data_IF_309288940473
#
_entry.id   IF_309288940473
#
_cell.length_a   1.000
_cell.length_b   1.000
_cell.length_c   1.000
_cell.angle_alpha   90.00
_cell.angle_beta   90.00
_cell.angle_gamma   90.00
#
_symmetry.space_group_name_H-M   'P 1'
#
loop_
_entity.id
_entity.type
_entity.pdbx_description
1 polymer ?
#
# COMPACT_ATOMS: atom_id res chain seq x y z
N UNK A 1 -9.23 -28.11 -3.03
CA UNK A 1 -9.22 -27.25 -2.55
C UNK A 1 -10.74 -26.54 -3.22
N UNK A 2 -11.37 -25.98 -2.62
CA UNK A 2 -12.76 -25.34 -3.37
C UNK A 2 -12.21 -24.81 -3.92
N UNK A 3 -13.41 -24.23 -5.18
CA UNK A 3 -13.16 -23.67 -6.40
C UNK A 3 -13.34 -21.97 -5.98
N UNK A 4 -13.85 -21.86 -5.00
CA UNK A 4 -14.52 -20.62 -4.50
C UNK A 4 -13.56 -20.18 -3.50
N UNK A 5 -12.77 -20.76 -2.77
CA UNK A 5 -11.59 -19.78 -2.05
C UNK A 5 -10.28 -19.51 -3.02
N UNK A 6 -10.44 -20.07 -4.05
CA UNK A 6 -9.65 -19.86 -5.32
C UNK A 6 -10.37 -18.31 -5.74
N UNK A 7 -11.30 -18.42 -6.02
CA UNK A 7 -12.26 -17.23 -6.43
C UNK A 7 -11.52 -16.01 -5.45
N UNK A 8 -11.71 -16.45 -4.14
CA UNK A 8 -11.99 -15.41 -3.21
C UNK A 8 -10.11 -14.66 -2.74
N UNK A 9 -9.19 -16.00 -3.11
CA UNK A 9 -7.71 -15.19 -3.69
C UNK A 9 -7.54 -14.56 -4.41
N UNK A 10 -8.03 -14.73 -5.56
CA UNK A 10 -8.20 -13.64 -7.03
C UNK A 10 -8.61 -12.57 -6.71
N UNK A 11 -10.01 -12.51 -5.99
CA UNK A 11 -10.64 -11.07 -5.49
C UNK A 11 -9.38 -10.49 -4.85
N UNK A 12 -9.20 -10.88 -3.52
CA UNK A 12 -8.08 -10.38 -3.22
C UNK A 12 -6.91 -9.99 -3.29
N UNK A 13 -6.42 -10.18 -4.31
CA UNK A 13 -5.18 -9.96 -4.82
C UNK A 13 -5.41 -8.70 -6.22
N UNK A 14 -6.74 -8.95 -6.74
CA UNK A 14 -7.24 -7.55 -7.70
C UNK A 14 -7.61 -6.23 -6.98
N UNK A 15 -8.23 -6.46 -5.56
CA UNK A 15 -8.74 -5.17 -4.88
C UNK A 15 -8.14 -4.36 -4.93
N UNK A 16 -6.89 -3.93 -4.66
CA UNK A 16 -6.05 -2.59 -4.73
C UNK A 16 -5.97 -2.57 -6.12
N UNK A 17 -6.53 -3.00 -7.72
CA UNK A 17 -6.55 -2.56 -8.63
C UNK A 17 -7.80 -1.96 -8.79
N UNK A 18 -8.97 -1.90 -8.07
CA UNK A 18 -10.03 -1.60 -8.47
C UNK A 18 -10.19 -0.18 -7.69
N UNK A 19 -9.59 0.31 -6.52
CA UNK A 19 -9.84 1.27 -5.63
C UNK A 19 -9.63 3.12 -6.47
N UNK A 20 -9.45 2.76 -8.14
CA UNK A 20 -9.42 3.93 -8.42
C UNK A 20 -10.93 3.98 -9.23
N UNK A 21 -11.73 3.10 -8.98
CA UNK A 21 -13.46 3.03 -9.21
C UNK A 21 -14.40 3.30 -8.43
N UNK A 22 -15.22 4.56 -8.59
CA UNK A 22 -16.65 4.31 -7.53
C UNK A 22 -17.54 4.17 -7.67
N UNK A 23 -18.12 3.07 -7.08
CA UNK A 23 -19.09 2.59 -6.95
C UNK A 23 -20.54 3.52 -6.78
N UNK A 24 -20.40 3.83 -5.40
CA UNK A 24 -21.65 4.34 -4.85
C UNK A 24 -21.00 5.27 -3.77
N UNK A 25 -21.36 6.58 -3.78
CA UNK A 25 -21.45 7.55 -2.70
C UNK A 25 -19.81 7.50 -1.59
N UNK A 26 -18.82 7.33 -2.58
CA UNK A 26 -17.50 7.40 -2.30
C UNK A 26 -16.80 5.73 -1.65
N UNK A 27 -17.81 5.06 -2.16
CA UNK A 27 -17.43 3.39 -1.61
C UNK A 27 -16.08 3.41 -2.97
N UNK A 28 -15.05 2.78 -2.82
CA UNK A 28 -14.65 2.46 -3.98
C UNK A 28 -15.34 1.10 -4.22
N UNK A 29 -14.61 0.45 -5.40
CA UNK A 29 -15.30 -1.27 -6.32
C UNK A 29 -13.81 -2.16 -5.51
N UNK A 30 -13.17 -1.61 -4.92
CA UNK A 30 -11.47 -2.30 -3.96
C UNK A 30 -12.76 -3.12 -2.93
N UNK A 31 -13.68 -2.35 -2.29
CA UNK A 31 -14.03 -2.41 -0.62
C UNK A 31 -15.05 -3.25 -1.11
N UNK A 32 -16.08 -3.31 -2.45
CA UNK A 32 -17.28 -3.80 -2.42
C UNK A 32 -16.62 -5.34 -2.75
N UNK A 33 -15.68 -5.80 -3.54
CA UNK A 33 -14.92 -7.08 -3.93
C UNK A 33 -14.34 -7.58 -2.86
N UNK A 34 -13.85 -6.71 -1.57
CA UNK A 34 -13.44 -7.47 -0.47
C UNK A 34 -14.60 -7.92 0.28
N UNK A 35 -15.91 -7.31 -0.03
CA UNK A 35 -16.78 -7.83 1.15
C UNK A 35 -17.36 -9.13 0.21
N UNK A 36 -17.36 -9.09 -0.89
CA UNK A 36 -17.59 -10.49 -1.85
C UNK A 36 -16.71 -11.41 -1.80
N UNK A 37 -15.37 -11.47 -1.21
CA UNK A 37 -14.13 -12.33 -0.68
C UNK A 37 -14.57 -12.93 0.14
N UNK A 38 -14.97 -11.97 1.14
CA UNK A 38 -15.54 -12.16 2.54
C UNK A 38 -16.74 -13.43 2.60
N UNK A 39 -17.59 -12.76 2.22
CA UNK A 39 -18.82 -13.43 2.13
C UNK A 39 -18.85 -14.71 1.50
N UNK A 40 -18.03 -15.10 0.36
CA UNK A 40 -17.78 -16.12 -0.29
C UNK A 40 -17.03 -17.29 0.59
N UNK A 41 -15.74 -16.86 1.55
CA UNK A 41 -15.24 -17.71 2.52
C UNK A 41 -15.81 -18.31 3.72
N UNK A 42 -16.99 -16.86 4.37
CA UNK A 42 -18.07 -17.48 4.99
C UNK A 42 -18.88 -18.67 4.64
N UNK A 43 -18.99 -18.12 3.59
CA UNK A 43 -20.46 -19.30 3.21
C UNK A 43 -19.49 -20.91 2.64
N UNK A 44 -18.56 -20.82 2.39
CA UNK A 44 -17.46 -22.00 2.07
C UNK A 44 -17.03 -22.40 3.41
N UNK A 45 -16.60 -22.15 4.34
CA UNK A 45 -16.01 -22.90 6.00
C UNK A 45 -17.00 -22.03 7.19
N UNK A 46 -18.50 -21.84 6.94
CA UNK A 46 -18.61 -21.81 8.45
C UNK A 46 -18.09 -21.64 9.63
N UNK A 47 -16.92 -20.42 9.39
CA UNK A 47 -16.07 -20.22 10.43
C UNK A 47 -16.33 -19.21 10.61
N UNK A 48 -17.00 -18.75 11.55
CA UNK A 48 -16.52 -17.09 12.49
C UNK A 48 -15.16 -16.67 12.62
N UNK A 49 -14.63 -15.83 13.12
CA UNK A 49 -13.07 -15.35 13.28
C UNK A 49 -13.14 -15.63 14.58
N UNK A 50 -11.63 -16.33 14.51
CA UNK A 50 -11.07 -17.00 16.08
C UNK A 50 -10.82 -15.34 16.95
N UNK A 51 -11.60 -15.16 18.03
CA UNK A 51 -11.38 -13.84 18.85
C UNK A 51 -9.65 -13.89 18.93
N UNK A 52 -9.25 -15.05 19.03
CA UNK A 52 -7.50 -15.18 19.69
C UNK A 52 -6.90 -14.61 18.64
N UNK A 53 -7.09 -14.29 17.36
CA UNK A 53 -5.79 -14.13 16.07
C UNK A 53 -5.64 -12.34 16.81
N UNK A 54 -3.83 -12.50 16.08
CA UNK A 54 -3.27 -11.13 16.61
C UNK A 54 -4.51 -9.73 15.64
N UNK A 55 -5.24 -10.38 14.67
CA UNK A 55 -5.44 -9.62 13.73
C UNK A 55 -6.85 -9.05 14.49
N UNK A 56 -7.52 -9.82 15.15
CA UNK A 56 -8.80 -9.33 15.74
C UNK A 56 -8.61 -8.95 16.71
N UNK A 57 -7.40 -8.75 17.37
CA UNK A 57 -7.10 -7.86 18.87
C UNK A 57 -6.84 -6.32 18.55
N UNK A 58 -5.81 -6.31 17.44
CA UNK A 58 -5.58 -5.62 16.80
C UNK A 58 -6.84 -4.71 16.63
N UNK A 59 -7.57 -4.82 15.45
CA UNK A 59 -8.94 -4.27 15.23
C UNK A 59 -10.24 -3.93 16.56
N UNK A 60 -9.90 -5.11 17.42
CA UNK A 60 -10.56 -4.32 18.76
C UNK A 60 -10.30 -3.28 19.22
N UNK A 61 -8.31 -3.38 19.38
CA UNK A 61 -7.83 -1.80 19.74
C UNK A 61 -8.16 -1.19 18.75
N UNK A 62 -8.20 -0.93 17.83
CA UNK A 62 -9.05 -0.16 17.02
C UNK A 62 -9.92 0.69 16.50
N UNK A 63 -11.04 -0.29 16.90
CA UNK A 63 -12.32 0.13 17.65
C UNK A 63 -12.52 0.38 18.56
N UNK A 64 -11.76 0.82 19.82
CA UNK A 64 -11.66 1.09 20.93
C UNK A 64 -11.14 2.45 21.03
N UNK A 65 -10.52 2.38 20.24
CA UNK A 65 -9.84 3.83 19.73
C UNK A 65 -10.65 4.95 18.96
N UNK A 66 -11.14 3.93 18.02
CA UNK A 66 -12.24 4.90 17.22
C UNK A 66 -13.25 5.29 17.83
N UNK A 67 -14.01 4.56 19.14
CA UNK A 67 -14.83 5.06 19.71
C UNK A 67 -14.41 5.88 20.72
N UNK A 68 -13.16 5.89 21.41
CA UNK A 68 -13.10 6.95 22.32
C UNK A 68 -12.69 8.22 21.84
N UNK A 69 -12.11 8.47 20.62
CA UNK A 69 -11.97 9.79 19.68
C UNK A 69 -13.18 10.01 19.23
N UNK A 70 -14.04 9.47 18.93
CA UNK A 70 -15.70 9.90 18.56
C UNK A 70 -16.08 10.58 20.46
N UNK A 71 -15.80 10.04 21.12
CA UNK A 71 -16.93 9.87 22.40
C UNK A 71 -16.03 11.66 22.51
N UNK A 72 -14.97 11.69 22.57
CA UNK A 72 -13.45 12.89 23.06
C UNK A 72 -13.87 14.10 22.24
N UNK A 73 -14.56 13.99 20.66
CA UNK A 73 -14.55 15.33 19.79
C UNK A 73 -15.91 15.64 19.06
N UNK A 74 -16.34 14.32 19.71
CA UNK A 74 -18.00 14.67 18.89
C UNK A 74 -18.78 16.08 19.36
N UNK A 75 -18.49 16.93 19.91
CA UNK A 75 -18.86 18.20 20.15
C UNK A 75 -18.13 19.41 19.81
N UNK A 76 -17.44 18.84 19.23
CA UNK A 76 -16.16 19.72 18.34
C UNK A 76 -16.30 20.03 16.79
N UNK A 77 -16.22 21.41 17.07
CA UNK A 77 -16.77 22.28 15.55
C UNK A 77 -16.36 21.76 14.24
N UNK A 78 -15.08 21.16 14.39
CA UNK A 78 -14.19 20.56 13.58
C UNK A 78 -14.72 18.89 13.17
N UNK A 79 -15.10 18.39 14.16
CA UNK A 79 -15.29 16.75 13.72
C UNK A 79 -16.55 16.57 13.43
N UNK A 80 -15.84 15.63 11.96
CA UNK A 80 -17.42 15.47 11.02
C UNK A 80 -17.10 13.80 11.78
N UNK A 81 -18.26 13.45 11.83
CA UNK A 81 -19.76 12.30 12.11
C UNK A 81 -19.61 11.64 10.63
N UNK A 82 -19.74 12.36 9.73
CA UNK A 82 -19.89 11.46 8.19
C UNK A 82 -18.60 10.81 7.91
N UNK A 83 -17.30 11.51 8.09
CA UNK A 83 -16.49 11.39 7.92
C UNK A 83 -16.03 10.41 8.74
N UNK A 84 -16.06 10.30 9.93
CA UNK A 84 -15.79 9.03 10.98
C UNK A 84 -16.65 7.82 10.72
N UNK A 85 -17.91 8.02 10.36
CA UNK A 85 -18.45 6.62 10.18
C UNK A 85 -18.37 5.91 8.37
N UNK A 86 -17.72 6.55 7.36
CA UNK A 86 -17.48 6.17 6.40
C UNK A 86 -16.16 5.79 6.33
N UNK A 87 -15.31 6.20 7.12
CA UNK A 87 -13.95 5.33 7.57
C UNK A 87 -14.23 4.01 8.41
N UNK A 88 -14.54 4.38 9.89
CA UNK A 88 -15.19 3.50 10.21
C UNK A 88 -15.70 2.11 9.49
N UNK A 89 -16.54 2.41 8.59
CA UNK A 89 -17.36 1.34 7.70
C UNK A 89 -15.51 0.86 7.13
N UNK A 90 -15.38 1.30 6.27
CA UNK A 90 -13.66 1.03 5.58
C UNK A 90 -12.95 0.10 6.47
N UNK A 91 -12.47 0.49 7.31
CA UNK A 91 -11.80 -0.15 8.27
C UNK A 91 -12.45 -1.75 8.26
N UNK A 92 -13.24 -1.63 9.00
CA UNK A 92 -14.72 -2.62 9.24
C UNK A 92 -14.49 -3.50 7.83
N UNK A 93 -14.32 -3.41 6.93
CA UNK A 93 -14.22 -4.22 5.73
C UNK A 93 -13.01 -4.35 5.81
N UNK A 94 -12.18 -3.96 5.69
CA UNK A 94 -10.48 -4.18 5.69
C UNK A 94 -10.23 -5.41 6.22
N UNK A 95 -10.46 -5.24 7.90
CA UNK A 95 -9.92 -5.91 8.75
C UNK A 95 -11.06 -7.25 8.54
N UNK A 96 -11.92 -7.50 8.39
CA UNK A 96 -13.11 -8.62 8.17
C UNK A 96 -11.96 -9.66 6.93
N UNK A 97 -11.81 -8.87 5.65
CA UNK A 97 -11.10 -9.54 4.99
C UNK A 97 -9.99 -9.86 5.52
N UNK A 98 -9.25 -8.65 6.06
CA UNK A 98 -8.00 -9.31 7.45
C UNK A 98 -8.02 -10.68 7.64
N UNK A 99 -9.22 -10.53 8.42
CA UNK A 99 -9.26 -11.96 10.01
C UNK A 99 -10.14 -13.14 9.26
N UNK A 100 -10.54 -13.44 8.02
CA UNK A 100 -11.21 -13.91 7.53
C UNK A 100 -10.95 -14.53 6.23
N UNK A 101 -10.70 -13.78 5.12
CA UNK A 101 -9.65 -14.11 3.81
C UNK A 101 -8.62 -14.63 3.90
N UNK A 102 -7.77 -13.91 4.21
CA UNK A 102 -6.44 -13.83 4.18
C UNK A 102 -5.20 -15.01 4.49
N UNK A 103 -5.81 -15.51 6.09
CA UNK A 103 -5.00 -16.97 6.38
C UNK A 103 -5.66 -18.12 5.73
N UNK A 104 -7.18 -18.26 4.60
CA UNK A 104 -7.58 -19.14 4.03
C UNK A 104 -7.40 -19.17 2.49
N UNK A 105 -6.76 -17.89 2.14
CA UNK A 105 -5.87 -17.79 0.71
C UNK A 105 -5.37 -18.90 0.04
N UNK A 106 -5.75 -19.65 -1.25
CA UNK A 106 -4.95 -20.12 -1.77
C UNK A 106 -3.92 -19.23 -2.67
N UNK A 107 -2.20 -19.94 -1.78
CA UNK A 107 -1.13 -19.17 -2.44
C UNK A 107 -1.28 -19.49 -3.79
N UNK A 108 -1.27 -20.29 -4.45
CA UNK A 108 -0.89 -20.62 -5.96
C UNK A 108 -1.64 -19.56 -6.81
N UNK A 109 -2.96 -19.28 -6.51
CA UNK A 109 -3.95 -18.56 -7.21
C UNK A 109 -3.59 -17.16 -6.62
N UNK A 110 -3.68 -16.80 -5.30
CA UNK A 110 -3.02 -15.54 -5.37
C UNK A 110 -1.55 -15.07 -5.77
N UNK A 111 -1.37 -15.73 -5.40
CA UNK A 111 -0.03 -15.54 -6.10
C UNK A 111 0.28 -15.30 -7.68
N UNK A 112 -0.21 -16.31 -8.38
CA UNK A 112 -0.56 -16.19 -9.87
C UNK A 112 -1.33 -14.88 -10.42
N UNK A 113 -2.41 -14.66 -9.84
CA UNK A 113 -3.01 -13.74 -10.15
C UNK A 113 -2.18 -12.03 -10.21
N UNK A 114 -1.32 -11.97 -8.55
CA UNK A 114 -0.31 -11.10 -8.32
C UNK A 114 0.42 -10.51 -9.36
N UNK A 115 1.03 -11.97 -10.00
CA UNK A 115 2.14 -12.08 -10.51
C UNK A 115 1.91 -11.35 -12.38
N UNK A 116 0.39 -11.81 -12.66
CA UNK A 116 0.04 -11.39 -13.91
C UNK A 116 -0.68 -10.24 -14.21
N UNK A 117 -1.13 -9.99 -12.80
CA UNK A 117 -1.68 -8.35 -12.45
C UNK A 117 -0.54 -7.43 -13.09
N UNK A 118 0.16 -7.74 -12.13
CA UNK A 118 2.04 -6.93 -12.00
C UNK A 118 2.92 -7.09 -13.48
N UNK A 119 2.34 -7.85 -14.10
CA UNK A 119 2.68 -7.99 -15.50
C UNK A 119 2.09 -7.11 -16.61
N UNK A 120 0.72 -7.08 -16.81
CA UNK A 120 -0.20 -6.08 -17.33
C UNK A 120 -0.22 -5.06 -16.82
N UNK A 121 -0.07 -4.33 -15.89
CA UNK A 121 0.75 -3.29 -15.20
C UNK A 121 1.60 -2.74 -15.90
N UNK A 122 2.44 -3.33 -15.52
CA UNK A 122 4.27 -3.07 -15.92
C UNK A 122 3.95 -2.70 -17.48
N UNK A 123 3.57 -3.82 -18.20
CA UNK A 123 3.50 -3.34 -19.86
C UNK A 123 2.88 -1.87 -20.25
N UNK A 124 1.47 -1.74 -19.58
CA UNK A 124 0.60 -0.90 -19.64
C UNK A 124 1.77 0.75 -19.05
N UNK A 125 2.40 0.74 -18.03
CA UNK A 125 3.32 1.66 -17.18
C UNK A 125 4.58 2.32 -18.65
N UNK A 126 4.83 0.80 -18.80
CA UNK A 126 5.82 0.76 -19.70
C UNK A 126 5.50 1.75 -21.13
N UNK A 127 4.44 1.37 -22.30
CA UNK A 127 3.59 2.19 -22.79
C UNK A 127 2.79 3.48 -22.87
N UNK A 128 2.18 3.52 -21.78
CA UNK A 128 1.90 5.14 -21.43
C UNK A 128 3.46 5.92 -20.70
N UNK A 129 4.73 5.26 -20.69
CA UNK A 129 6.20 6.18 -21.00
C UNK A 129 6.36 6.65 -22.17
N UNK A 130 6.33 5.80 -22.72
CA UNK A 130 6.50 6.22 -24.70
C UNK A 130 5.86 7.03 -24.99
N UNK A 131 4.47 6.88 -24.49
CA UNK A 131 3.40 8.05 -25.15
C UNK A 131 3.92 8.96 -24.63
N UNK A 132 4.46 9.46 -23.43
CA UNK A 132 4.43 10.47 -22.87
C UNK A 132 5.79 11.33 -23.49
N UNK A 133 6.71 10.29 -23.45
CA UNK A 133 8.38 10.92 -24.46
C UNK A 133 7.90 11.07 -25.63
N UNK A 134 6.84 10.59 -27.07
CA UNK A 134 6.25 11.37 -27.92
C UNK A 134 5.66 12.29 -28.11
N UNK A 135 4.47 12.13 -27.21
CA UNK A 135 3.33 13.20 -27.08
C UNK A 135 3.30 14.26 -26.01
N UNK A 136 4.21 13.81 -25.08
CA UNK A 136 4.48 15.08 -24.00
C UNK A 136 2.78 14.22 -22.80
N UNK A 137 1.82 13.58 -23.07
CA UNK A 137 1.18 13.15 -22.40
C UNK A 137 0.57 12.13 -22.68
N UNK A 138 -0.09 11.10 -21.87
CA UNK A 138 -0.60 10.13 -22.30
C UNK A 138 -2.41 9.61 -22.29
N UNK A 139 -2.95 8.70 -22.48
CA UNK A 139 -4.37 8.26 -22.65
C UNK A 139 -4.57 7.62 -21.68
N UNK A 140 -5.88 7.45 -21.07
CA UNK A 140 -6.07 7.14 -19.99
C UNK A 140 -7.47 5.40 -20.77
N UNK A 141 -7.04 5.32 -21.51
CA UNK A 141 -7.66 4.23 -21.73
C UNK A 141 -7.93 2.55 -21.72
N UNK A 142 -6.92 2.31 -20.59
CA UNK A 142 -6.33 1.39 -19.61
C UNK A 142 -7.69 1.46 -18.43
N UNK A 143 -8.25 2.60 -18.17
CA UNK A 143 -9.54 2.59 -17.27
C UNK A 143 -10.82 1.81 -17.82
N UNK A 144 -11.39 1.14 -17.08
CA UNK A 144 -12.50 0.49 -17.39
C UNK A 144 -13.56 1.92 -17.46
N UNK A 145 -14.21 1.55 -18.93
CA UNK A 145 -15.28 2.71 -19.36
C UNK A 145 -16.51 2.80 -18.73
N UNK A 146 -16.86 1.94 -17.87
CA UNK A 146 -17.93 1.40 -17.02
C UNK A 146 -18.42 2.11 -15.84
N UNK A 147 -17.38 2.70 -15.27
CA UNK A 147 -17.19 3.00 -13.79
C UNK A 147 -16.56 4.59 -13.46
N UNK A 148 -17.34 5.57 -12.68
CA UNK A 148 -16.88 7.05 -12.31
C UNK A 148 -15.28 6.30 -11.28
N UNK A 149 -14.48 7.34 -11.88
CA UNK A 149 -13.26 7.38 -11.33
C UNK A 149 -13.53 8.21 -10.38
N UNK A 150 -12.20 7.76 -9.34
CA UNK A 150 -12.17 9.43 -8.43
C UNK A 150 -11.55 10.61 -8.74
N UNK A 151 -11.81 11.21 -8.43
CA UNK A 151 -11.37 12.66 -8.82
C UNK A 151 -9.96 12.76 -8.53
N UNK A 152 -9.42 12.04 -7.61
CA UNK A 152 -7.82 12.25 -7.54
C UNK A 152 -7.13 11.62 -8.50
N UNK A 153 -7.63 11.07 -9.47
CA UNK A 153 -6.90 9.83 -10.69
C UNK A 153 -6.39 11.00 -11.90
N UNK A 154 -5.90 11.93 -11.53
CA UNK A 154 -5.69 13.20 -12.13
C UNK A 154 -4.79 13.37 -12.90
N UNK A 155 -3.24 12.41 -12.82
CA UNK A 155 -1.93 13.28 -13.30
C UNK A 155 -1.86 12.92 -14.90
N UNK A 156 -1.99 12.89 -16.16
CA UNK A 156 -1.29 12.74 -16.89
C UNK A 156 -0.11 12.75 -17.22
N UNK A 157 0.77 13.23 -16.47
CA UNK A 157 1.92 13.43 -16.70
C UNK A 157 3.31 12.08 -16.04
N UNK A 158 2.11 11.66 -15.30
CA UNK A 158 3.07 10.40 -14.02
C UNK A 158 1.94 8.43 -14.67
N UNK A 159 2.70 8.14 -15.33
CA UNK A 159 2.54 6.62 -15.73
C UNK A 159 1.63 5.78 -14.14
N UNK A 160 0.47 5.58 -14.07
CA UNK A 160 0.11 4.89 -13.34
C UNK A 160 -0.92 3.32 -13.44
N UNK A 161 -0.64 2.42 -14.91
CA UNK A 161 -1.25 2.01 -15.66
C UNK A 161 -3.18 2.47 -14.85
N UNK A 162 -3.57 1.52 -14.34
CA UNK A 162 -5.05 1.33 -14.17
C UNK A 162 -4.79 1.63 -12.54
N UNK A 163 -3.90 2.36 -11.84
CA UNK A 163 -4.01 2.48 -10.69
C UNK A 163 -4.33 4.18 -10.19
N UNK A 164 -4.57 4.50 -8.72
CA UNK A 164 -5.06 5.77 -8.52
C UNK A 164 -4.20 6.46 -8.93
N UNK A 165 -2.75 6.42 -8.54
CA UNK A 165 -1.47 6.72 -8.52
C UNK A 165 -0.23 6.21 -8.59
N UNK A 166 1.00 6.65 -9.21
CA UNK A 166 2.27 5.82 -9.00
C UNK A 166 2.74 5.21 -7.91
N UNK A 167 2.37 5.73 -6.90
CA UNK A 167 2.73 5.33 -5.61
C UNK A 167 1.92 4.00 -5.27
N UNK A 168 0.53 3.70 -5.28
CA UNK A 168 -0.20 2.89 -5.61
C UNK A 168 0.08 1.38 -6.42
N UNK A 169 0.53 2.17 -7.53
CA UNK A 169 1.48 1.45 -8.71
C UNK A 169 2.41 0.39 -7.74
N UNK A 170 3.50 1.16 -7.51
CA UNK A 170 4.89 0.78 -6.84
C UNK A 170 4.30 -0.08 -5.56
N UNK A 171 3.51 0.08 -4.74
CA UNK A 171 3.36 -0.42 -3.82
C UNK A 171 2.63 -2.33 -3.90
N UNK A 172 1.97 -2.48 -5.18
CA UNK A 172 1.59 -3.48 -5.40
C UNK A 172 2.32 -4.32 -6.27
N UNK A 173 3.17 -3.47 -7.25
CA UNK A 173 4.29 -4.20 -7.93
C UNK A 173 5.44 -4.69 -6.91
N UNK A 174 5.81 -4.18 -5.96
CA UNK A 174 6.77 -4.15 -5.20
C UNK A 174 7.14 -5.86 -4.46
N UNK A 175 5.68 -6.78 -3.42
CA UNK A 175 5.92 -7.78 -3.58
C UNK A 175 6.28 -8.42 -4.71
N UNK A 176 5.55 -8.30 -6.09
CA UNK A 176 5.62 -8.99 -6.96
C UNK A 176 6.91 -9.10 -7.33
N UNK A 177 7.66 -8.07 -7.71
CA UNK A 177 9.31 -7.98 -7.76
C UNK A 177 10.11 -8.56 -6.81
N UNK A 178 9.55 -8.88 -5.50
CA UNK A 178 10.66 -9.50 -4.57
C UNK A 178 10.27 -10.75 -4.62
N UNK A 179 8.67 -11.27 -4.97
CA UNK A 179 8.51 -12.83 -5.60
C UNK A 179 9.63 -13.07 -6.53
N UNK A 180 9.71 -12.28 -7.35
CA UNK A 180 9.96 -12.90 -8.68
C UNK A 180 11.59 -13.25 -8.72
N UNK A 181 12.27 -12.44 -7.61
CA UNK A 181 13.78 -12.27 -7.37
C UNK A 181 13.64 -13.67 -6.50
N UNK A 182 12.93 -14.22 -5.74
CA UNK A 182 13.09 -15.21 -4.77
C UNK A 182 12.32 -16.71 -5.43
N UNK A 183 12.11 -16.52 -7.11
CA UNK A 183 11.74 -17.37 -7.74
C UNK A 183 12.67 -17.25 -8.62
N UNK A 184 13.56 -16.73 -9.15
CA UNK A 184 14.55 -16.32 -9.78
C UNK A 184 14.24 -15.94 -11.26
N UNK A 185 13.09 -15.96 -11.46
CA UNK A 185 12.03 -15.46 -12.66
C UNK A 185 12.85 -13.93 -12.68
N UNK A 186 14.47 -14.04 -12.90
CA UNK A 186 14.95 -12.59 -13.50
C UNK A 186 14.53 -11.48 -15.17
N UNK A 187 13.90 -12.19 -15.72
CA UNK A 187 13.21 -11.25 -16.98
C UNK A 187 11.96 -10.66 -16.28
N UNK A 188 11.28 -10.99 -15.05
CA UNK A 188 9.86 -10.74 -14.56
C UNK A 188 10.72 -9.53 -13.87
N UNK A 189 11.54 -9.94 -12.67
CA UNK A 189 12.06 -9.06 -11.97
C UNK A 189 12.30 -7.72 -12.76
N UNK A 190 13.41 -7.61 -13.74
CA UNK A 190 14.49 -6.95 -14.78
C UNK A 190 12.30 -5.91 -15.50
N UNK A 191 11.69 -6.78 -16.16
CA UNK A 191 9.97 -5.66 -16.71
C UNK A 191 9.49 -5.29 -14.92
N UNK A 192 9.73 -5.59 -14.22
CA UNK A 192 8.90 -4.94 -12.90
C UNK A 192 9.88 -3.82 -11.91
N UNK A 193 11.39 -4.01 -12.30
CA UNK A 193 12.12 -2.84 -11.77
C UNK A 193 11.62 -1.47 -13.28
N UNK A 194 11.96 -1.81 -14.55
CA UNK A 194 11.46 -0.86 -15.38
C UNK A 194 10.54 -0.33 -15.79
N UNK A 195 9.38 -0.98 -14.92
CA UNK A 195 8.27 -0.52 -14.67
C UNK A 195 7.97 0.74 -13.58
N UNK A 196 8.53 0.10 -12.58
CA UNK A 196 8.74 0.97 -11.10
C UNK A 196 9.46 2.35 -11.74
N UNK A 197 10.13 2.20 -12.42
CA UNK A 197 11.49 3.37 -12.46
C UNK A 197 10.88 4.46 -13.71
N UNK A 198 9.91 3.79 -14.81
CA UNK A 198 8.86 4.47 -15.32
C UNK A 198 7.67 5.50 -15.16
N UNK A 199 6.87 4.93 -13.89
CA UNK A 199 6.27 5.11 -12.81
C UNK A 199 6.77 7.09 -12.94
N UNK A 200 7.45 7.05 -12.42
CA UNK A 200 8.47 8.10 -11.60
C UNK A 200 8.03 8.62 -10.52
N UNK A 201 7.63 6.98 -9.66
CA UNK A 201 6.90 7.17 -7.96
C UNK A 201 8.42 7.45 -7.15
N UNK A 202 8.32 8.25 -6.33
CA UNK A 202 9.72 8.15 -5.22
C UNK A 202 9.15 7.15 -4.49
N UNK A 203 8.22 6.71 -3.77
CA UNK A 203 7.82 5.41 -3.47
C UNK A 203 8.59 4.42 -3.93
N UNK A 204 8.40 4.04 -4.98
CA UNK A 204 9.10 3.15 -5.92
C UNK A 204 10.54 3.12 -6.21
N UNK A 205 10.78 4.54 -6.25
CA UNK A 205 12.31 4.60 -5.99
C UNK A 205 13.28 4.49 -5.30
N UNK A 206 12.61 4.61 -3.27
CA UNK A 206 13.14 4.53 -2.72
C UNK A 206 13.21 2.95 -2.37
N UNK A 207 12.14 2.39 -2.39
CA UNK A 207 12.07 0.65 -2.14
C UNK A 207 13.01 -0.18 -2.77
N UNK A 208 12.72 0.08 -4.19
CA UNK A 208 13.63 -0.54 -5.20
C UNK A 208 15.44 -1.26 -4.74
N UNK A 209 16.18 -0.39 -4.18
CA UNK A 209 17.35 -0.41 -3.50
C UNK A 209 17.50 -1.78 -2.34
N UNK A 210 15.91 -1.03 -1.82
CA UNK A 210 16.00 -1.66 -0.40
C UNK A 210 15.82 -3.10 -0.21
N UNK A 211 14.73 -3.39 -1.15
CA UNK A 211 14.12 -4.81 -1.36
C UNK A 211 15.09 -5.43 -2.04
N UNK A 212 16.24 -5.12 -3.38
CA UNK A 212 16.87 -5.26 -4.26
C UNK A 212 18.63 -6.12 -3.09
N UNK A 213 18.40 -5.24 -1.90
CA UNK A 213 19.78 -5.36 -0.96
C UNK A 213 19.16 -6.95 0.02
N UNK A 214 17.51 -6.59 0.25
CA UNK A 214 17.54 -7.56 1.38
C UNK A 214 17.48 -8.97 0.68
N UNK A 215 17.39 -8.88 -1.07
CA UNK A 215 17.29 -10.07 -1.90
C UNK A 215 18.88 -10.91 -1.77
N UNK A 216 19.78 -9.82 -1.75
CA UNK A 216 20.59 -9.96 -2.12
C UNK A 216 21.59 -11.09 -1.30
N UNK A 217 21.26 -9.97 0.16
CA UNK A 217 22.34 -10.28 1.76
C UNK A 217 21.43 -11.20 2.23
N UNK A 218 19.86 -11.93 1.76
CA UNK A 218 19.38 -12.91 2.26
C UNK A 218 18.87 -14.36 1.05
N UNK A 219 19.50 -14.43 0.03
CA UNK A 219 19.32 -15.50 -0.68
C UNK A 219 20.90 -15.94 -0.55
N UNK A 220 21.24 -16.95 -0.33
CA UNK A 220 22.68 -17.78 -0.22
C UNK A 220 22.81 -18.43 -1.04
N UNK A 221 22.21 -18.54 -2.46
CA UNK A 221 22.43 -19.25 -3.86
C UNK A 221 22.63 -18.35 -4.70
N UNK A 222 24.18 -18.89 -5.27
CA UNK A 222 24.79 -18.43 -6.27
C UNK A 222 25.53 -17.17 -6.51
N UNK A 223 26.57 -16.82 -5.96
CA UNK A 223 27.39 -15.92 -6.45
C UNK A 223 27.18 -14.91 -7.91
N UNK A 224 27.44 -16.56 -8.46
CA UNK A 224 27.39 -15.59 -9.81
C UNK A 224 26.39 -14.71 -10.89
N UNK A 225 25.10 -15.37 -10.14
CA UNK A 225 23.79 -14.83 -10.03
C UNK A 225 23.38 -13.36 -9.67
N UNK A 226 24.44 -13.55 -8.91
CA UNK A 226 24.18 -12.10 -7.71
C UNK A 226 24.73 -10.84 -8.77
N UNK A 227 26.37 -11.40 -9.23
CA UNK A 227 26.87 -10.47 -9.73
C UNK A 227 26.18 -10.17 -11.50
N UNK A 228 25.99 -11.32 -12.06
CA UNK A 228 25.01 -10.84 -13.30
C UNK A 228 24.22 -9.87 -13.49
N UNK A 229 22.82 -10.05 -12.32
CA UNK A 229 22.22 -9.02 -11.85
C UNK A 229 22.69 -7.56 -11.65
N UNK A 230 23.63 -7.48 -10.54
CA UNK A 230 24.15 -6.38 -10.56
C UNK A 230 24.91 -6.24 -12.55
N UNK A 231 25.42 -6.37 -12.99
CA UNK A 231 26.11 -6.42 -14.60
C UNK A 231 24.99 -6.03 -14.94
N UNK A 232 23.27 -6.24 -15.02
CA UNK A 232 22.32 -6.17 -15.91
C UNK A 232 21.59 -4.66 -15.44
N UNK A 233 21.69 -4.42 -13.81
CA UNK A 233 21.44 -3.23 -13.19
C UNK A 233 21.74 -2.30 -13.42
N UNK A 234 23.65 -2.29 -14.01
CA UNK A 234 24.64 -1.37 -14.52
C UNK A 234 24.49 -1.35 -16.00
N UNK A 235 24.34 -2.08 -16.37
CA UNK A 235 24.01 -2.16 -17.97
C UNK A 235 22.90 -0.91 -18.01
N UNK A 236 21.52 -1.30 -17.53
CA UNK A 236 20.39 -0.72 -17.56
C UNK A 236 20.72 0.87 -17.07
N UNK A 237 21.33 1.23 -16.04
CA UNK A 237 21.60 2.51 -15.53
C UNK A 237 22.54 3.23 -16.91
N UNK A 238 23.46 2.31 -16.98
CA UNK A 238 24.39 3.10 -18.09
C UNK A 238 23.64 3.51 -19.59
N UNK A 239 22.48 2.29 -19.91
CA UNK A 239 21.83 2.57 -21.38
C UNK A 239 20.98 3.92 -21.33
N UNK A 240 20.56 4.11 -19.62
CA UNK A 240 19.15 4.64 -19.68
C UNK A 240 19.90 6.12 -18.65
N UNK A 241 20.95 5.90 -18.51
CA UNK A 241 21.57 7.11 -17.76
C UNK A 241 20.85 8.39 -18.25
N UNK A 242 20.90 9.25 -18.92
CA UNK A 242 20.14 10.57 -19.43
C UNK A 242 18.79 10.53 -18.70
N UNK A 243 18.03 9.60 -19.10
CA UNK A 243 16.49 9.03 -18.43
C UNK A 243 16.27 9.17 -17.22
N UNK A 244 17.22 8.44 -16.60
CA UNK A 244 17.57 8.37 -14.89
C UNK A 244 17.84 9.07 -14.61
N UNK A 245 18.88 10.05 -14.88
CA UNK A 245 19.15 10.94 -14.33
C UNK A 245 18.44 12.07 -14.23
N UNK A 246 17.85 12.36 -14.81
CA UNK A 246 16.71 13.34 -15.21
C UNK A 246 15.32 12.90 -13.92
N UNK A 247 15.29 11.48 -13.92
CA UNK A 247 14.21 11.27 -12.94
C UNK A 247 14.45 10.98 -11.67
N UNK A 248 16.03 11.03 -11.59
CA UNK A 248 16.96 11.08 -10.34
C UNK A 248 16.91 12.80 -9.66
N UNK A 249 17.07 13.16 -10.09
CA UNK A 249 17.67 15.01 -10.28
C UNK A 249 15.96 15.23 -9.78
N UNK A 250 14.70 14.83 -10.78
CA UNK A 250 13.36 15.11 -10.32
C UNK A 250 12.86 15.11 -9.10
N UNK A 251 12.93 13.24 -8.41
CA UNK A 251 13.06 13.07 -7.11
C UNK A 251 13.72 13.48 -6.29
N UNK A 252 15.12 13.75 -6.60
CA UNK A 252 15.95 13.99 -5.43
C UNK A 252 15.64 15.69 -5.50
N UNK A 253 15.28 16.76 -6.31
CA UNK A 253 14.91 18.01 -5.97
C UNK A 253 13.53 18.00 -5.18
N UNK A 254 12.59 17.03 -5.17
CA UNK A 254 11.13 16.67 -4.39
C UNK A 254 11.51 16.04 -3.22
N UNK A 255 13.04 15.45 -3.01
CA UNK A 255 13.49 15.69 -1.65
C UNK A 255 13.68 16.90 -0.99
N UNK A 256 14.88 17.75 -1.69
CA UNK A 256 15.73 18.48 -1.48
C UNK A 256 15.02 19.87 -1.20
N UNK A 257 13.46 20.14 -2.35
CA UNK A 257 12.89 21.50 -1.65
C UNK A 257 12.41 21.23 -0.43
N UNK A 258 13.03 21.97 0.40
CA UNK A 258 13.03 22.11 1.91
C UNK A 258 12.30 23.87 1.93
N UNK A 259 12.09 24.28 1.25
CA UNK A 259 11.64 25.91 0.94
C UNK A 259 10.21 26.25 1.05
N UNK A 260 9.67 25.25 0.45
CA UNK A 260 8.03 25.65 0.27
C UNK A 260 7.21 24.12 1.17
N UNK A 261 7.75 23.60 1.74
CA UNK A 261 6.91 22.68 3.37
C UNK A 261 6.11 21.64 2.75
N UNK A 262 6.32 21.09 1.18
CA UNK A 262 5.37 19.76 0.93
C UNK A 262 6.31 18.58 0.90
N UNK A 263 7.48 18.54 0.15
CA UNK A 263 7.95 17.68 0.36
C UNK A 263 8.72 16.55 1.68
N UNK A 264 8.73 17.13 2.60
CA UNK A 264 9.48 16.81 3.88
C UNK A 264 7.94 16.33 4.73
N UNK A 265 6.57 17.32 4.44
CA UNK A 265 5.23 16.25 5.05
C UNK A 265 5.68 14.94 5.02
N UNK A 266 5.71 14.55 4.01
CA UNK A 266 5.70 13.01 4.04
C UNK A 266 6.30 11.86 4.71
N UNK A 267 7.28 12.56 5.20
CA UNK A 267 8.89 11.72 5.95
C UNK A 267 8.58 12.42 7.73
N UNK A 268 8.64 13.63 7.75
CA UNK A 268 8.60 14.30 8.83
C UNK A 268 7.54 14.75 9.13
N UNK A 269 7.17 15.94 8.09
CA UNK A 269 6.65 17.22 8.34
C UNK A 269 5.33 17.05 9.39
N UNK A 270 4.47 16.01 9.11
CA UNK A 270 3.19 15.24 10.08
C UNK A 270 3.59 15.31 11.43
N UNK A 271 5.02 15.73 11.65
CA UNK A 271 4.88 15.84 13.06
C UNK A 271 4.71 16.93 13.43
N UNK A 272 5.00 18.08 12.97
CA UNK A 272 4.73 19.66 13.06
C UNK A 272 3.32 20.04 13.18
N UNK A 273 2.25 19.44 12.70
CA UNK A 273 0.95 19.27 13.37
C UNK A 273 0.91 18.70 15.15
N UNK A 274 1.75 17.71 15.42
CA UNK A 274 1.05 17.99 16.92
C UNK A 274 1.92 18.83 17.82
N UNK A 275 2.28 20.18 17.03
CA UNK A 275 2.07 21.36 18.17
C UNK A 275 1.05 22.33 18.28
N UNK A 276 0.13 21.45 17.33
CA UNK A 276 -1.55 22.52 17.40
C UNK A 276 -2.09 21.55 18.39
N UNK A 277 -1.97 20.23 18.98
CA UNK A 277 -2.74 19.08 19.24
C UNK A 277 -2.91 19.69 21.03
N UNK A 278 -3.64 19.30 21.73
CA UNK A 278 -3.65 19.44 22.83
C UNK A 278 -3.00 18.49 23.46
N UNK A 279 -2.56 18.13 25.08
CA UNK A 279 -1.87 17.04 25.43
C UNK A 279 -2.99 15.56 25.26
N UNK A 280 -4.36 15.95 25.44
CA UNK A 280 -5.89 14.70 25.38
C UNK A 280 -5.53 14.40 24.05
N UNK A 281 -5.33 15.15 22.87
CA UNK A 281 -5.26 14.83 21.42
C UNK A 281 -4.01 13.76 21.15
N UNK A 282 -2.48 14.45 21.75
CA UNK A 282 -1.29 13.60 21.56
C UNK A 282 -1.47 12.34 21.79
N UNK A 283 -2.14 12.04 23.14
CA UNK A 283 -2.39 10.95 23.56
C UNK A 283 -3.73 10.04 22.84
N UNK A 284 -4.66 10.42 22.85
CA UNK A 284 -5.75 9.84 22.06
C UNK A 284 -5.85 10.41 20.96
N UNK A 285 -5.39 10.86 20.19
CA UNK A 285 -5.37 11.58 18.53
C UNK A 285 -6.92 12.07 17.93
N UNK A 286 -6.89 13.10 17.05
CA UNK A 286 -8.32 13.75 16.80
C UNK A 286 -8.93 12.87 16.14
N UNK A 287 -8.96 11.72 15.65
CA UNK A 287 -10.13 10.91 14.85
C UNK A 287 -9.39 10.38 13.49
N UNK A 288 -9.65 9.73 12.76
CA UNK A 288 -9.01 8.68 11.79
C UNK A 288 -9.68 10.05 10.36
N UNK A 289 -8.75 10.29 9.24
CA UNK A 289 -9.16 11.06 8.75
C UNK A 289 -9.91 12.51 8.60
N UNK A 290 -9.70 12.72 9.99
CA UNK A 290 -9.96 14.06 11.14
C UNK A 290 -8.90 15.55 10.60
N UNK A 291 -7.97 15.50 10.22
CA UNK A 291 -6.85 16.14 9.84
C UNK A 291 -7.50 17.79 9.23
N UNK A 292 -7.60 17.74 8.22
CA UNK A 292 -8.36 18.30 6.99
C UNK A 292 -9.59 19.51 7.84
N UNK A 293 -10.25 18.56 8.64
CA UNK A 293 -11.23 19.31 9.11
C UNK A 293 -10.82 20.06 10.47
N UNK A 294 -9.80 18.87 11.47
CA UNK A 294 -9.34 19.94 12.37
C UNK A 294 -8.92 21.19 12.18
N UNK A 295 -8.08 21.20 10.88
CA UNK A 295 -7.14 22.99 10.00
C UNK A 295 -8.13 23.91 9.89
N UNK A 296 -9.33 23.24 9.61
CA UNK A 296 -10.28 23.95 8.79
C UNK A 296 -10.03 24.56 7.62
N UNK A 297 -10.55 25.55 6.80
CA UNK A 297 -10.11 27.00 6.46
C UNK A 297 -8.49 26.78 6.11
N UNK A 298 -7.72 26.85 6.84
CA UNK A 298 -6.63 27.20 6.97
C UNK A 298 -5.26 26.61 5.95
N UNK A 299 -5.86 26.54 4.99
CA UNK A 299 -5.28 26.18 3.68
C UNK A 299 -5.28 24.89 3.32
N UNK A 300 -5.09 23.78 1.87
CA UNK A 300 -4.82 23.08 2.19
C UNK A 300 -3.75 21.99 2.77
N UNK A 301 -4.59 22.18 3.83
CA UNK A 301 -3.00 20.60 4.35
C UNK A 301 -3.46 19.53 4.22
N UNK A 302 -3.14 19.09 3.20
CA UNK A 302 -2.85 17.86 2.19
C UNK A 302 -2.59 17.02 3.57
N UNK A 303 -3.05 15.71 3.64
CA UNK A 303 -3.06 14.95 4.99
C UNK A 303 -2.00 13.60 4.10
N UNK A 304 -0.81 14.15 3.71
CA UNK A 304 0.29 13.60 3.65
C UNK A 304 0.86 12.79 4.11
N UNK A 305 1.13 12.71 5.72
CA UNK A 305 1.87 11.98 6.47
C UNK A 305 2.02 10.43 6.22
N UNK A 306 2.84 10.11 6.84
CA UNK A 306 3.18 8.39 6.40
C UNK A 306 2.42 7.67 7.51
N UNK A 307 2.57 6.83 7.40
CA UNK A 307 1.24 5.81 7.97
C UNK A 307 1.62 5.69 9.39
N UNK A 308 2.82 5.67 9.62
CA UNK A 308 3.04 5.91 11.42
C UNK A 308 2.82 7.46 11.86
N UNK A 309 2.97 8.90 11.69
CA UNK A 309 2.96 10.02 11.87
C UNK A 309 1.22 9.77 11.62
N UNK A 310 0.31 9.13 10.88
CA UNK A 310 -1.16 9.21 10.13
C UNK A 310 -2.03 8.63 11.77
N UNK A 311 -1.08 7.33 11.76
CA UNK A 311 -1.75 6.24 12.91
C UNK A 311 -1.32 7.17 14.47
N UNK A 312 -0.43 7.89 14.47
CA UNK A 312 -0.11 8.84 15.25
C UNK A 312 -1.49 10.40 15.25
N UNK A 313 -2.03 10.94 14.79
CA UNK A 313 -2.30 11.70 14.41
C UNK A 313 -3.95 11.08 14.66
N UNK A 314 -4.07 9.84 14.36
CA UNK A 314 -5.41 9.68 14.17
C UNK A 314 -5.79 9.26 15.78
N UNK A 315 -5.09 8.03 16.34
CA UNK A 315 -5.63 7.71 17.70
C UNK A 315 -4.41 8.07 18.40
N UNK A 316 -3.39 8.53 18.74
CA UNK A 316 -2.19 9.49 19.82
C UNK A 316 -1.41 8.43 19.68
N UNK A 317 -0.28 8.65 20.81
CA UNK A 317 0.77 7.61 21.02
C UNK A 317 0.34 6.38 21.39
N UNK A 318 -1.00 5.86 21.98
CA UNK A 318 -1.93 4.85 22.57
C UNK A 318 -2.12 3.99 20.80
N UNK A 319 -2.25 5.14 20.15
CA UNK A 319 -2.93 4.38 18.62
C UNK A 319 -1.21 3.51 18.22
N UNK A 320 0.03 4.21 18.28
CA UNK A 320 0.95 4.12 17.77
C UNK A 320 1.43 2.90 18.12
N UNK A 321 1.51 3.20 19.42
CA UNK A 321 2.35 2.28 20.22
C UNK A 321 1.50 0.63 20.25
N UNK A 322 0.02 0.66 20.08
CA UNK A 322 -0.79 -0.37 19.43
C UNK A 322 -0.75 -0.49 18.05
N UNK A 323 -0.08 -0.10 17.17
CA UNK A 323 0.33 -0.72 15.18
C UNK A 323 1.96 -0.82 16.02
N UNK A 324 2.91 -0.61 16.43
CA UNK A 324 4.27 -0.85 16.80
C UNK A 324 4.25 -2.58 17.23
N UNK A 325 3.33 -2.39 18.31
CA UNK A 325 3.18 -3.87 18.94
C UNK A 325 2.51 -4.68 17.92
N UNK A 326 1.51 -4.37 17.33
CA UNK A 326 0.97 -5.04 15.99
C UNK A 326 1.95 -5.34 15.31
N UNK A 327 2.91 -4.80 14.71
CA UNK A 327 3.69 -4.82 13.72
C UNK A 327 4.52 -6.08 14.12
N UNK A 328 5.54 -5.81 15.35
CA UNK A 328 6.21 -6.61 16.15
C UNK A 328 5.27 -8.11 15.95
N UNK A 329 4.46 -8.18 16.91
CA UNK A 329 3.66 -9.30 16.53
C UNK A 329 4.01 -10.13 15.14
N UNK A 330 2.89 -9.63 14.68
CA UNK A 330 3.36 -9.90 13.32
C UNK A 330 4.70 -10.61 12.56
N UNK A 331 6.19 -10.11 12.64
CA UNK A 331 6.95 -10.40 12.59
C UNK A 331 6.85 -11.87 13.49
N UNK A 332 6.95 -11.58 14.86
CA UNK A 332 7.09 -12.97 15.65
C UNK A 332 5.93 -13.95 15.31
N UNK A 333 5.13 -14.02 15.34
CA UNK A 333 4.14 -14.82 15.12
C UNK A 333 4.02 -15.68 13.71
N UNK A 334 3.90 -14.84 12.20
CA UNK A 334 3.97 -15.19 11.15
C UNK A 334 5.22 -15.59 10.53
N UNK A 335 6.39 -15.18 11.40
CA UNK A 335 8.11 -15.18 10.73
C UNK A 335 7.99 -14.93 9.37
N UNK A 336 7.65 -13.83 8.51
CA UNK A 336 7.64 -13.75 7.35
C UNK A 336 9.09 -13.96 6.61
N UNK A 337 8.84 -13.99 4.97
CA UNK A 337 9.99 -13.61 4.12
C UNK A 337 10.73 -11.97 4.97
N UNK A 338 11.95 -11.71 4.82
CA UNK A 338 12.11 -10.45 5.43
C UNK A 338 11.70 -9.09 4.72
N UNK A 339 11.89 -9.94 3.31
CA UNK A 339 11.47 -8.58 2.34
C UNK A 339 10.39 -8.14 2.27
N UNK A 340 9.90 -9.11 2.38
CA UNK A 340 7.89 -8.87 2.55
C UNK A 340 7.58 -7.85 4.00
N UNK A 341 8.29 -8.51 5.03
CA UNK A 341 7.88 -7.30 6.43
C UNK A 341 8.76 -6.50 6.19
N UNK A 342 9.58 -6.24 5.47
CA UNK A 342 10.65 -4.94 5.18
C UNK A 342 9.56 -4.20 4.17
N UNK A 343 9.33 -4.40 3.13
CA UNK A 343 8.36 -3.74 2.34
C UNK A 343 7.46 -3.47 2.97
N UNK A 344 6.62 -3.84 3.84
CA UNK A 344 5.42 -3.35 4.64
C UNK A 344 5.89 -2.35 5.49
N UNK A 345 6.92 -2.06 6.42
CA UNK A 345 7.30 -1.41 6.94
C UNK A 345 7.78 -0.37 6.38
N UNK A 346 8.47 -0.14 4.90
CA UNK A 346 9.21 1.07 4.50
C UNK A 346 8.13 1.39 3.40
N UNK A 347 7.07 0.82 3.40
CA UNK A 347 5.62 1.32 2.70
C UNK A 347 4.91 2.23 3.92
N UNK A 348 4.90 1.62 5.13
CA UNK A 348 4.20 2.62 6.38
C UNK A 348 5.16 4.22 6.45
N UNK A 349 6.43 3.68 6.08
CA UNK A 349 7.57 5.26 6.30
C UNK A 349 7.12 6.18 5.34
N UNK A 350 6.54 5.68 3.84
CA UNK A 350 6.98 6.34 2.81
C UNK A 350 5.17 6.67 2.29
N UNK A 351 3.92 6.05 2.71
CA UNK A 351 2.82 6.13 2.06
C UNK A 351 2.15 6.23 3.06
N UNK A 352 0.49 6.45 3.04
CA UNK A 352 -0.40 6.68 4.25
C UNK A 352 -1.43 5.38 3.55
N UNK A 353 -0.85 4.48 3.62
CA UNK A 353 -1.58 3.13 3.71
C UNK A 353 -2.33 2.79 4.95
N UNK A 354 -2.49 3.44 6.34
CA UNK A 354 -3.28 2.89 7.03
C UNK A 354 -4.59 2.79 7.25
N UNK A 355 -5.55 1.47 7.30
CA UNK A 355 -6.24 0.96 7.07
C UNK A 355 -6.89 0.77 5.55
N UNK A 356 -5.65 0.53 4.71
CA UNK A 356 -6.36 0.44 3.55
C UNK A 356 -6.30 -0.99 2.52
N UNK A 357 -6.92 -0.73 1.51
CA UNK A 357 -6.89 -2.53 0.84
C UNK A 357 -5.29 -2.47 0.83
N UNK A 358 -4.55 -1.68 -0.02
CA UNK A 358 -2.98 -1.98 0.30
C UNK A 358 -2.39 -2.56 1.08
N UNK A 359 -2.65 -1.76 2.58
CA UNK A 359 -2.60 -2.43 3.35
C UNK A 359 -3.02 -3.96 3.59
N UNK A 360 -3.80 -4.29 3.65
CA UNK A 360 -4.91 -5.55 3.83
C UNK A 360 -3.58 -6.31 2.66
N UNK A 361 -3.60 -6.07 1.75
CA UNK A 361 -2.64 -6.72 0.66
C UNK A 361 -1.11 -7.29 1.06
N UNK A 362 -0.73 -6.15 1.65
CA UNK A 362 0.70 -6.59 1.81
C UNK A 362 1.11 -7.03 3.04
N UNK A 363 -0.23 -6.92 4.09
CA UNK A 363 -0.22 -7.78 5.01
C UNK A 363 -0.28 -9.51 5.11
N UNK A 364 -1.21 -9.68 3.98
CA UNK A 364 -1.90 -11.15 3.11
C UNK A 364 -0.10 -11.51 3.23
N UNK A 365 0.90 -10.75 2.34
CA UNK A 365 2.25 -11.52 2.20
C UNK A 365 3.08 -12.29 3.22
N UNK A 366 2.62 -11.24 4.26
CA UNK A 366 3.38 -11.47 5.89
C UNK A 366 3.12 -12.52 6.32
N UNK A 367 1.57 -12.94 6.59
CA UNK A 367 0.44 -13.82 6.95
C UNK A 367 1.03 -15.64 5.72
N UNK A 368 1.00 -15.42 4.61
CA UNK A 368 1.60 -16.18 3.76
C UNK A 368 3.12 -17.05 3.76
N UNK A 369 3.74 -15.70 4.01
CA UNK A 369 5.50 -15.58 4.28
C UNK A 369 6.07 -17.15 4.29
N UNK A 370 5.55 -17.85 5.19
CA UNK A 370 5.66 -19.94 5.58
C UNK A 370 5.41 -20.24 4.28
N UNK A 371 3.35 -20.08 4.24
CA UNK A 371 3.09 -21.01 3.17
C UNK A 371 4.11 -20.96 1.96
N UNK A 372 4.29 -19.69 1.13
CA UNK A 372 4.83 -19.01 -0.17
C UNK A 372 6.44 -20.22 -0.08
N UNK A 373 6.99 -20.40 1.06
CA UNK A 373 8.09 -21.52 1.23
C UNK A 373 8.10 -22.78 0.84
N UNK A 374 6.90 -23.13 1.06
CA UNK A 374 6.41 -24.74 1.14
C UNK A 374 6.11 -24.90 -0.41
N UNK A 375 5.61 -24.10 -0.96
CA UNK A 375 5.62 -24.03 -2.22
C UNK A 375 6.46 -24.04 -3.52
N UNK A 376 7.73 -23.90 -3.15
CA UNK A 376 8.67 -24.32 -4.09
C UNK A 376 8.88 -25.56 -4.14
#
# INVERSE_FOLDING_TARGET
MRKSIKLASVLLAISPCLTPYILFSGTDLGLFVLIIATLIVIGETNCFPIFRSLEVKFFIAVLALSVITLIGNIGSSWFSTKTFFNNFWAIGICFSALIIVSPRVDVSSFKQTVLTVSILASLIVIYQRFQILVTGTFNREFYLPFFQLAEDVAHVTRPSAFYKEPSHLAQYIMPAFYLALLENKYFLSILFCIAILSSGSTTGFLLLPIVFFIWFTTNSKSKNHKILIIIIIGATYLIFREFLGTLIDSNMEKVNDTEEGESNIRLLGGLAFFSYFSLSEKIAGIGFNQLSNFFGARGDVSNYSNGFIFMAISYGYIGLSALLIYLVNVYLQYRPYLGFYLILIAVFCTSQVLFSITLLYLLTFCILGQKINNYK
#
